data_IF_391272768702
#
_entry.id   IF_391272768702
#
_cell.length_a   1.000
_cell.length_b   1.000
_cell.length_c   1.000
_cell.angle_alpha   90.00
_cell.angle_beta   90.00
_cell.angle_gamma   90.00
#
_symmetry.space_group_name_H-M   'P 1'
#
loop_
_entity.id
_entity.type
_entity.pdbx_description
1 polymer ?
#
# COMPACT_ATOMS: atom_id res chain seq x y z
N UNK A 1 11.90 1.35 -4.10
CA UNK A 1 11.07 2.24 -3.93
C UNK A 1 11.36 3.14 -5.28
N UNK A 2 12.07 3.79 -5.64
CA UNK A 2 12.13 4.62 -6.84
C UNK A 2 11.23 4.26 -7.85
N UNK A 3 10.69 2.92 -7.90
CA UNK A 3 9.60 3.06 -8.86
C UNK A 3 8.67 4.15 -8.98
N UNK A 4 7.86 3.87 -7.17
CA UNK A 4 6.64 4.87 -6.63
C UNK A 4 6.87 6.56 -7.11
N UNK A 5 7.87 6.94 -6.72
CA UNK A 5 7.72 8.38 -7.14
C UNK A 5 7.84 7.99 -8.67
N UNK A 6 8.33 7.74 -9.83
CA UNK A 6 8.92 7.26 -11.33
C UNK A 6 7.23 7.38 -11.94
N UNK A 7 6.67 6.79 -11.14
CA UNK A 7 4.84 6.60 -11.75
C UNK A 7 4.12 7.53 -10.90
N UNK A 8 4.01 8.13 -10.12
CA UNK A 8 3.24 9.29 -9.34
C UNK A 8 4.08 10.36 -9.97
N UNK A 9 5.22 10.85 -10.20
CA UNK A 9 5.52 11.97 -11.27
C UNK A 9 5.49 11.34 -12.62
N UNK A 10 5.61 10.38 -13.00
CA UNK A 10 4.79 10.23 -14.47
C UNK A 10 3.01 10.59 -14.70
N UNK A 11 2.38 9.53 -14.01
CA UNK A 11 1.17 9.91 -13.38
C UNK A 11 0.80 11.56 -13.34
N UNK A 12 1.45 12.23 -12.99
CA UNK A 12 1.74 13.87 -12.70
C UNK A 12 1.63 14.52 -14.20
N UNK A 13 2.42 14.06 -14.82
CA UNK A 13 2.89 14.81 -16.49
C UNK A 13 1.44 14.12 -16.89
N UNK A 14 1.10 13.02 -16.68
CA UNK A 14 0.09 12.54 -17.97
C UNK A 14 -1.28 12.89 -17.37
N UNK A 15 -1.73 13.10 -15.73
CA UNK A 15 -2.91 13.58 -15.66
C UNK A 15 -2.72 15.05 -15.88
N UNK A 16 -1.71 16.03 -16.19
CA UNK A 16 -2.24 17.21 -16.20
C UNK A 16 -2.24 17.59 -18.12
N UNK A 17 -2.05 16.50 -18.95
CA UNK A 17 -2.18 16.58 -20.14
C UNK A 17 -3.58 15.64 -20.03
N UNK A 18 -4.14 15.60 -19.49
CA UNK A 18 -5.58 14.92 -19.77
C UNK A 18 -5.37 13.35 -20.44
N UNK A 19 -4.39 12.45 -20.16
CA UNK A 19 -4.04 11.56 -20.40
C UNK A 19 -4.74 10.42 -19.66
N UNK A 20 -5.64 9.32 -19.97
CA UNK A 20 -6.23 8.19 -18.86
C UNK A 20 -5.06 7.47 -18.33
N UNK A 21 -4.55 7.42 -17.40
CA UNK A 21 -3.33 6.80 -16.08
C UNK A 21 -3.94 5.40 -15.54
N UNK A 22 -5.52 4.77 -16.07
CA UNK A 22 -5.56 3.97 -15.34
C UNK A 22 -4.89 2.97 -15.24
N UNK A 23 -4.40 2.66 -16.24
CA UNK A 23 -3.62 1.44 -16.31
C UNK A 23 -2.38 1.04 -16.04
N UNK A 24 -1.85 2.75 -15.43
CA UNK A 24 -0.60 2.73 -14.87
C UNK A 24 -1.07 2.24 -13.16
N UNK A 25 -2.55 3.40 -13.06
CA UNK A 25 -2.42 3.01 -11.63
C UNK A 25 -2.97 1.56 -11.32
N UNK A 26 -3.60 1.03 -12.08
CA UNK A 26 -4.09 -0.64 -12.02
C UNK A 26 -2.43 -1.43 -12.30
N UNK A 27 -1.83 -1.34 -12.59
CA UNK A 27 -0.47 -2.10 -12.88
C UNK A 27 0.19 -1.72 -11.36
N UNK A 28 0.23 -0.99 -11.10
CA UNK A 28 1.08 -0.33 -10.20
C UNK A 28 0.75 -0.62 -8.57
N UNK A 29 -0.45 -0.01 -8.52
CA UNK A 29 -1.14 0.12 -7.27
C UNK A 29 -2.30 -1.12 -7.02
N UNK A 30 -3.12 -1.41 -8.45
CA UNK A 30 -3.84 -2.77 -7.74
C UNK A 30 -3.18 -4.27 -7.83
N UNK A 31 -2.12 -4.48 -8.99
CA UNK A 31 -1.70 -5.51 -8.61
C UNK A 31 -0.02 -5.33 -8.08
N UNK A 32 0.93 -5.02 -8.49
CA UNK A 32 2.29 -4.80 -8.10
C UNK A 32 2.30 -4.22 -6.33
N UNK A 33 1.78 -3.06 -5.55
CA UNK A 33 1.84 -3.02 -4.16
C UNK A 33 1.18 -4.06 -3.91
N UNK A 34 0.06 -4.54 -4.64
CA UNK A 34 -0.70 -5.48 -3.35
C UNK A 34 -0.26 -6.99 -3.35
N UNK A 35 0.31 -7.17 -4.42
CA UNK A 35 1.25 -8.71 -4.37
C UNK A 35 2.50 -8.32 -3.31
N UNK A 36 3.22 -7.29 -3.37
CA UNK A 36 4.34 -6.67 -2.88
C UNK A 36 4.25 -6.91 -1.32
N UNK A 37 2.91 -6.36 -0.76
CA UNK A 37 2.42 -6.40 0.25
C UNK A 37 2.03 -7.77 1.18
N UNK A 38 1.25 -8.53 0.22
CA UNK A 38 1.11 -10.03 0.42
C UNK A 38 2.52 -10.78 0.70
N UNK A 39 3.60 -10.75 -0.18
CA UNK A 39 4.61 -11.14 -0.28
C UNK A 39 5.34 -10.99 1.36
N UNK A 40 5.57 -9.48 1.63
CA UNK A 40 5.88 -8.96 3.07
C UNK A 40 5.03 -9.90 3.94
N UNK A 41 3.65 -10.04 4.24
CA UNK A 41 3.17 -11.13 5.24
C UNK A 41 3.06 -12.56 5.33
N UNK A 42 3.44 -12.63 3.51
CA UNK A 42 4.32 -14.21 3.49
C UNK A 42 5.40 -15.15 4.12
N UNK A 43 6.30 -13.68 3.92
CA UNK A 43 7.88 -14.21 4.16
C UNK A 43 7.19 -13.89 5.92
N UNK A 44 7.11 -13.15 6.41
CA UNK A 44 6.52 -13.42 8.47
C UNK A 44 5.71 -14.30 8.45
N UNK A 45 5.26 -15.14 7.84
CA UNK A 45 4.19 -16.09 8.09
C UNK A 45 4.76 -17.29 8.39
N UNK A 46 4.72 -17.67 9.76
CA UNK A 46 5.82 -19.42 10.16
C UNK A 46 4.97 -20.36 10.03
N UNK A 47 3.33 -20.22 9.82
CA UNK A 47 2.62 -21.40 9.76
C UNK A 47 2.84 -21.71 7.82
N UNK A 48 3.54 -23.00 7.76
CA UNK A 48 3.32 -23.61 6.12
C UNK A 48 2.04 -24.11 6.07
N UNK A 49 1.12 -24.09 6.36
CA UNK A 49 -0.58 -24.90 6.11
C UNK A 49 -0.67 -23.16 5.20
N UNK A 50 -0.60 -22.20 6.41
CA UNK A 50 -1.07 -20.86 6.05
C UNK A 50 -0.71 -19.96 4.94
N UNK A 51 0.54 -19.93 4.89
CA UNK A 51 1.38 -19.99 3.54
C UNK A 51 0.84 -20.38 2.11
N UNK A 52 0.78 -21.57 2.47
CA UNK A 52 0.05 -22.24 1.40
C UNK A 52 -1.25 -21.68 0.68
N UNK A 53 -1.80 -21.30 1.60
CA UNK A 53 -3.20 -20.65 1.56
C UNK A 53 -3.54 -19.36 0.95
N UNK A 54 -1.89 -18.84 0.82
CA UNK A 54 -1.53 -17.16 1.18
C UNK A 54 -1.72 -17.21 -0.38
N UNK A 55 -0.89 -18.11 -0.85
CA UNK A 55 -0.48 -18.07 -2.40
C UNK A 55 -1.82 -18.71 -3.30
N UNK A 56 -2.38 -19.99 -2.86
CA UNK A 56 -3.68 -20.43 -3.54
C UNK A 56 -4.67 -18.99 -3.76
N UNK A 57 -4.92 -18.16 -2.62
CA UNK A 57 -5.96 -16.91 -2.79
C UNK A 57 -5.29 -15.97 -3.52
N UNK A 58 -4.04 -15.58 -3.41
CA UNK A 58 -3.25 -14.79 -4.43
C UNK A 58 -3.48 -14.94 -5.46
N UNK A 59 -3.44 -16.31 -5.94
CA UNK A 59 -3.24 -16.82 -7.46
C UNK A 59 -4.56 -16.54 -7.90
N UNK A 60 -5.55 -16.80 -7.02
CA UNK A 60 -7.00 -16.91 -7.18
C UNK A 60 -7.53 -15.53 -7.85
N UNK A 61 -7.09 -14.56 -6.72
CA UNK A 61 -7.84 -13.06 -6.70
C UNK A 61 -6.82 -13.03 -8.35
N UNK A 62 -5.54 -12.87 -8.55
CA UNK A 62 -4.91 -12.69 -10.01
C UNK A 62 -5.84 -13.25 -10.80
N UNK A 63 -6.06 -14.11 -10.78
CA UNK A 63 -6.96 -15.15 -12.03
C UNK A 63 -8.33 -14.48 -12.26
N UNK A 64 -8.84 -13.83 -11.50
CA UNK A 64 -9.90 -12.64 -11.42
C UNK A 64 -9.64 -11.62 -11.69
N UNK A 65 -8.89 -10.99 -11.32
CA UNK A 65 -8.03 -9.81 -11.87
C UNK A 65 -8.38 -9.63 -13.66
N UNK A 66 -7.37 -11.01 -14.12
CA UNK A 66 -7.91 -11.06 -15.67
C UNK A 66 -8.85 -10.73 -16.31
N UNK A 67 -9.95 -12.03 -15.12
CA UNK A 67 -11.70 -12.32 -15.71
C UNK A 67 -11.99 -10.59 -15.91
N UNK A 68 -11.53 -9.99 -14.50
CA UNK A 68 -12.10 -8.62 -14.39
C UNK A 68 -12.05 -7.75 -15.36
N UNK A 69 -10.54 -7.41 -15.96
CA UNK A 69 -10.24 -7.02 -16.87
C UNK A 69 -10.39 -6.85 -18.33
N UNK A 70 -11.07 -8.44 -18.82
CA UNK A 70 -11.66 -8.79 -19.98
C UNK A 70 -13.06 -8.45 -19.73
N UNK A 71 -13.60 -8.96 -18.66
CA UNK A 71 -14.94 -8.55 -18.94
C UNK A 71 -16.10 -7.21 -18.60
N UNK A 72 -15.12 -6.94 -17.41
CA UNK A 72 -16.03 -5.80 -15.90
C UNK A 72 -15.49 -4.30 -16.18
N UNK A 73 -14.07 -4.47 -15.67
CA UNK A 73 -13.37 -3.02 -15.62
C UNK A 73 -12.05 -3.25 -16.60
N UNK A 74 -12.56 -2.78 -17.42
CA UNK A 74 -11.17 -2.61 -18.65
C UNK A 74 -9.75 -2.11 -17.96
N UNK A 75 -8.65 -2.44 -17.89
CA UNK A 75 -7.29 -2.02 -17.54
C UNK A 75 -6.65 -0.74 -17.69
N UNK A 76 -7.28 -0.48 -18.53
CA UNK A 76 -6.64 0.77 -19.74
C UNK A 76 -7.63 2.16 -19.60
N UNK A 77 -8.80 1.41 -18.80
CA UNK A 77 -10.22 2.75 -18.96
C UNK A 77 -10.45 3.15 -17.80
N UNK A 78 -10.15 2.07 -16.35
CA UNK A 78 -11.29 2.37 -15.68
C UNK A 78 -10.49 1.55 -14.71
N UNK A 79 -10.80 2.18 -13.24
CA UNK A 79 -10.13 1.29 -12.20
C UNK A 79 -10.54 0.43 -11.75
N UNK A 80 -9.76 -0.61 -11.46
CA UNK A 80 -10.21 -2.21 -11.35
C UNK A 80 -10.47 -2.46 -9.70
N UNK A 81 -11.41 -1.92 -9.55
CA UNK A 81 -12.18 -1.64 -8.27
C UNK A 81 -12.14 -3.25 -7.81
N UNK A 82 -13.03 -3.74 -8.71
CA UNK A 82 -13.73 -5.62 -8.12
C UNK A 82 -12.45 -6.23 -7.89
N UNK A 83 -11.01 -6.12 -8.65
CA UNK A 83 -9.80 -6.36 -8.39
C UNK A 83 -9.00 -6.60 -7.15
N UNK A 84 -9.07 -5.13 -6.69
CA UNK A 84 -8.22 -4.60 -5.55
C UNK A 84 -9.66 -4.61 -4.07
N UNK A 85 -10.99 -5.02 -3.98
CA UNK A 85 -11.15 -5.37 -2.93
C UNK A 85 -10.58 -6.65 -2.37
N UNK A 86 -10.63 -7.63 -2.99
CA UNK A 86 -10.21 -8.80 -2.55
C UNK A 86 -8.96 -8.79 -2.63
N UNK A 87 -8.05 -8.19 -2.84
CA UNK A 87 -6.80 -7.63 -2.57
C UNK A 87 -6.22 -7.08 -1.31
N UNK A 88 -7.24 -6.31 -1.25
CA UNK A 88 -7.49 -5.17 -0.08
C UNK A 88 -8.01 -5.71 1.10
N UNK A 89 -8.94 -6.97 0.97
CA UNK A 89 -9.62 -7.66 2.28
C UNK A 89 -8.27 -8.79 2.48
N UNK A 90 -7.60 -9.25 1.37
CA UNK A 90 -7.01 -10.18 2.25
C UNK A 90 -5.25 -9.45 2.74
N UNK A 91 -5.64 -8.30 2.52
CA UNK A 91 -3.74 -7.48 2.87
C UNK A 91 -4.31 -7.13 4.77
N UNK A 92 -5.67 -7.01 4.67
CA UNK A 92 -6.33 -6.57 6.08
C UNK A 92 -6.22 -7.28 6.69
N UNK A 93 -6.92 -9.21 6.23
CA UNK A 93 -6.73 -10.35 6.73
C UNK A 93 -5.26 -10.26 7.67
N UNK A 94 -4.26 -10.77 6.82
CA UNK A 94 -2.92 -10.84 6.86
C UNK A 94 -2.39 -9.73 7.95
N UNK A 95 -3.15 -7.94 7.50
CA UNK A 95 -2.48 -7.30 8.88
C UNK A 95 -2.63 -7.45 9.91
N UNK A 96 -3.92 -8.13 10.24
CA UNK A 96 -4.68 -8.11 11.35
C UNK A 96 -4.11 -9.26 12.04
N UNK A 97 -3.78 -10.89 11.18
CA UNK A 97 -3.05 -11.53 11.58
C UNK A 97 -1.38 -11.29 12.12
N UNK A 98 -0.86 -10.64 11.39
CA UNK A 98 0.51 -10.17 11.82
C UNK A 98 0.55 -9.61 13.19
N UNK A 99 -0.22 -8.55 13.43
CA UNK A 99 -0.11 -7.76 14.57
C UNK A 99 -0.81 -8.57 15.72
N UNK A 100 -1.83 -9.63 15.52
CA UNK A 100 -2.26 -10.50 16.63
C UNK A 100 -0.84 -11.82 16.95
N UNK A 101 -0.17 -11.57 16.12
CA UNK A 101 0.61 -12.72 16.30
C UNK A 101 1.81 -11.95 17.18
N UNK A 102 1.80 -10.74 16.77
CA UNK A 102 3.25 -9.77 17.10
C UNK A 102 2.72 -9.58 19.04
N UNK A 103 1.28 -9.17 19.22
CA UNK A 103 0.88 -8.95 20.70
C UNK A 103 0.79 -9.78 21.34
N UNK A 104 0.42 -10.98 20.79
CA UNK A 104 0.71 -12.71 21.51
C UNK A 104 1.94 -13.21 21.63
N UNK A 105 3.34 -11.95 21.68
CA UNK A 105 4.49 -12.79 22.41
C UNK A 105 4.91 -13.60 21.19
N UNK A 106 4.13 -13.61 19.80
CA UNK A 106 4.67 -15.18 19.10
C UNK A 106 5.91 -15.57 18.33
N UNK A 107 6.00 -14.29 17.92
CA UNK A 107 7.10 -13.61 16.90
C UNK A 107 8.29 -12.84 18.08
N UNK A 108 7.97 -12.04 18.73
CA UNK A 108 8.80 -11.31 19.33
C UNK A 108 8.95 -11.20 20.99
N UNK A 109 9.20 -12.76 21.72
CA UNK A 109 8.69 -12.56 23.14
C UNK A 109 9.41 -11.57 24.30
N UNK A 110 10.73 -11.08 23.88
CA UNK A 110 11.84 -10.47 24.12
C UNK A 110 11.72 -8.98 24.03
N UNK A 111 10.88 -8.33 23.03
CA UNK A 111 10.91 -7.19 22.34
C UNK A 111 9.97 -6.40 22.98
N UNK A 112 10.11 -4.86 23.24
CA UNK A 112 9.24 -3.89 23.49
C UNK A 112 8.38 -4.11 21.92
N UNK A 113 7.63 -3.08 21.88
CA UNK A 113 6.52 -3.54 20.70
C UNK A 113 6.86 -2.36 20.36
N UNK A 114 7.35 -0.75 20.43
CA UNK A 114 7.56 -0.16 20.03
C UNK A 114 9.07 -0.29 19.06
N UNK A 115 9.57 -0.96 19.26
CA UNK A 115 10.57 -1.36 18.74
C UNK A 115 10.75 -2.40 17.89
N UNK A 116 9.77 -3.09 17.62
CA UNK A 116 9.32 -4.33 16.26
C UNK A 116 9.12 -3.40 14.95
N UNK A 117 9.43 -3.03 13.83
CA UNK A 117 9.32 -2.52 12.60
C UNK A 117 7.72 -3.17 12.00
N UNK A 118 7.90 -4.26 12.48
CA UNK A 118 6.41 -5.14 11.80
C UNK A 118 5.26 -4.99 12.22
N UNK A 119 5.58 -4.10 13.71
CA UNK A 119 4.32 -3.61 14.48
C UNK A 119 3.60 -2.28 13.64
N UNK A 120 4.62 -1.50 13.42
CA UNK A 120 4.18 -0.01 12.81
C UNK A 120 3.69 -0.19 11.46
N UNK A 121 4.66 -0.87 10.55
CA UNK A 121 4.40 -1.64 9.14
C UNK A 121 2.93 -2.38 9.01
N UNK A 122 2.62 -3.20 9.39
CA UNK A 122 1.23 -3.61 9.68
C UNK A 122 0.20 -2.67 10.54
N UNK A 123 0.14 -1.89 11.08
CA UNK A 123 -0.94 -1.33 11.41
C UNK A 123 -0.92 -0.07 10.35
N UNK A 124 -0.04 0.54 9.90
CA UNK A 124 -0.39 1.64 8.64
C UNK A 124 -0.49 1.09 7.87
N UNK A 125 -0.46 0.20 6.97
CA UNK A 125 -0.94 -0.44 6.08
C UNK A 125 -2.69 -1.19 5.97
N UNK A 126 -2.59 -1.51 7.46
CA UNK A 126 -3.80 -1.98 7.96
C UNK A 126 -4.76 -0.78 7.99
N UNK A 127 -4.39 0.41 8.15
CA UNK A 127 -5.12 1.75 8.40
C UNK A 127 -5.71 2.24 6.63
N UNK A 128 -4.56 2.14 5.74
CA UNK A 128 -4.25 2.98 4.29
C UNK A 128 -5.17 2.29 3.84
N UNK A 129 -5.28 0.50 3.99
CA UNK A 129 -6.04 -0.31 3.12
C UNK A 129 -7.29 -0.12 3.60
N UNK A 130 -8.24 -0.17 4.59
CA UNK A 130 -9.44 0.23 5.05
C UNK A 130 -9.47 1.16 4.71
N UNK A 131 -8.85 2.39 4.70
CA UNK A 131 -9.31 4.26 3.98
C UNK A 131 -9.70 3.79 2.41
N UNK A 132 -8.58 2.85 1.96
CA UNK A 132 -8.68 3.37 0.48
C UNK A 132 -9.35 2.17 -0.30
N UNK A 133 -10.10 1.54 0.79
CA UNK A 133 -11.27 0.11 0.29
C UNK A 133 -12.65 1.09 0.10
N UNK A 134 -12.87 1.96 1.52
CA UNK A 134 -14.03 2.98 1.78
C UNK A 134 -13.95 3.82 0.75
N UNK A 135 -12.29 4.67 0.26
CA UNK A 135 -12.65 5.68 -0.57
C UNK A 135 -12.78 5.18 -1.89
N UNK A 136 -12.21 4.37 -2.18
CA UNK A 136 -12.49 3.22 -4.05
C UNK A 136 -13.53 2.90 -3.65
N UNK A 137 -14.51 2.38 -2.85
CA UNK A 137 -15.62 1.41 -3.16
C UNK A 137 -16.60 2.60 -2.96
N UNK A 138 -16.51 3.89 -1.87
CA UNK A 138 -17.39 4.94 -2.41
C UNK A 138 -17.30 5.72 -3.89
N UNK A 139 -16.65 5.65 -4.44
CA UNK A 139 -16.57 6.47 -5.52
C UNK A 139 -17.08 4.92 -6.45
N UNK A 140 -16.87 3.71 -6.80
CA UNK A 140 -17.83 2.82 -7.53
C UNK A 140 -18.63 2.45 -6.83
N UNK A 141 -19.45 2.87 -5.64
CA UNK A 141 -20.88 2.76 -5.78
C UNK A 141 -22.02 4.30 -5.34
N UNK A 142 -21.28 5.05 -5.28
CA UNK A 142 -21.69 6.31 -5.09
C UNK A 142 -20.85 7.53 -5.67
N UNK A 143 -20.34 8.11 -6.82
CA UNK A 143 -19.43 8.78 -7.73
C UNK A 143 -19.78 10.19 -7.49
N UNK A 144 -21.20 10.33 -7.18
CA UNK A 144 -21.52 11.44 -7.02
C UNK A 144 -20.93 12.56 -5.85
N UNK A 145 -21.00 11.26 -4.63
CA UNK A 145 -20.64 11.85 -3.03
C UNK A 145 -19.36 12.08 -3.15
N UNK A 146 -18.69 11.36 -4.35
CA UNK A 146 -17.05 11.32 -4.18
C UNK A 146 -16.43 12.66 -5.33
N UNK A 147 -17.14 12.91 -6.14
CA UNK A 147 -16.94 14.16 -6.93
C UNK A 147 -17.00 15.29 -6.37
N UNK A 148 -18.56 15.59 -4.92
CA UNK A 148 -18.90 16.92 -4.22
C UNK A 148 -17.80 16.87 -3.06
N UNK A 149 -17.07 16.02 -2.61
CA UNK A 149 -16.41 16.18 -1.28
C UNK A 149 -14.94 15.45 -2.00
N UNK A 150 -14.24 16.07 -3.06
CA UNK A 150 -13.17 15.22 -4.07
C UNK A 150 -12.09 15.81 -2.71
N UNK A 151 -11.91 17.12 -2.71
CA UNK A 151 -11.31 17.54 -1.95
C UNK A 151 -10.65 17.10 -0.62
N UNK A 152 -11.55 16.82 0.69
CA UNK A 152 -11.62 16.18 1.56
C UNK A 152 -11.44 14.78 1.33
N UNK A 153 -12.02 13.96 0.10
CA UNK A 153 -11.61 12.61 0.28
C UNK A 153 -10.22 12.15 0.12
N UNK A 154 -9.68 12.79 -0.87
CA UNK A 154 -7.82 12.60 -1.33
C UNK A 154 -7.34 13.29 -0.16
N UNK A 155 -7.61 14.42 0.54
CA UNK A 155 -6.86 14.89 1.64
C UNK A 155 -6.77 13.93 2.65
N UNK A 156 -7.67 12.72 3.05
CA UNK A 156 -7.68 12.46 4.05
C UNK A 156 -6.78 11.02 3.10
N UNK A 157 -6.73 10.79 2.37
CA UNK A 157 -6.20 9.79 1.39
C UNK A 157 -4.33 10.24 1.13
N UNK A 158 -4.20 11.06 1.25
CA UNK A 158 -3.18 11.49 1.07
C UNK A 158 -2.64 11.79 2.50
N UNK A 159 -3.18 12.13 3.73
CA UNK A 159 -2.63 12.07 4.93
C UNK A 159 -2.27 10.40 5.20
N UNK A 160 -3.18 9.53 5.07
CA UNK A 160 -3.16 8.52 5.34
C UNK A 160 -2.28 7.63 4.53
N UNK A 161 -1.64 8.13 2.97
CA UNK A 161 -0.50 7.52 2.43
C UNK A 161 0.76 8.36 2.68
N UNK A 162 0.64 9.59 3.56
CA UNK A 162 1.96 10.13 3.85
C UNK A 162 2.32 9.60 5.54
N UNK A 163 1.04 9.11 6.03
CA UNK A 163 1.75 8.09 7.30
C UNK A 163 2.31 7.39 6.93
N UNK A 164 2.00 6.22 6.20
CA UNK A 164 2.17 5.07 5.75
C UNK A 164 3.78 4.87 5.08
N UNK A 165 3.89 6.26 4.49
CA UNK A 165 5.57 5.78 3.95
C UNK A 165 6.38 6.25 5.42
N UNK A 166 5.76 7.77 6.03
CA UNK A 166 6.58 8.12 7.34
C UNK A 166 6.33 6.89 8.61
N UNK A 167 5.79 5.84 8.64
CA UNK A 167 5.81 4.97 9.67
C UNK A 167 6.97 3.65 9.16
N UNK A 168 6.85 3.96 7.46
CA UNK A 168 7.38 2.91 7.41
C UNK A 168 9.25 3.51 7.26
N UNK A 169 9.63 4.81 7.47
CA UNK A 169 10.60 5.36 7.19
C UNK A 169 11.02 4.85 9.04
N UNK A 170 10.23 5.48 9.74
CA UNK A 170 10.37 5.97 11.01
C UNK A 170 10.82 3.85 11.33
N UNK A 171 10.02 3.04 11.23
CA UNK A 171 10.10 1.66 11.35
C UNK A 171 11.82 1.39 11.33
N UNK A 172 12.28 1.36 10.02
CA UNK A 172 13.81 1.04 9.63
C UNK A 172 14.69 2.14 10.51
N UNK A 173 14.70 3.06 10.95
CA UNK A 173 15.59 3.79 11.60
C UNK A 173 15.33 3.50 12.85
N UNK A 174 14.09 3.65 13.58
CA UNK A 174 14.36 3.55 15.04
C UNK A 174 15.03 2.55 15.47
N UNK A 175 15.16 1.14 15.46
CA UNK A 175 15.97 0.10 15.97
C UNK A 175 17.36 0.56 16.02
N UNK A 176 17.99 1.13 15.14
CA UNK A 176 19.15 1.42 14.21
C UNK A 176 19.59 3.17 14.94
N UNK A 177 18.74 3.67 15.33
CA UNK A 177 19.43 4.78 16.78
C UNK A 177 19.98 4.49 17.78
N UNK A 178 19.10 2.79 17.80
CA UNK A 178 19.32 2.34 19.27
C UNK A 178 20.96 1.88 19.28
N UNK A 179 21.58 1.70 18.22
CA UNK A 179 22.84 0.78 17.90
C UNK A 179 23.76 1.45 16.90
N UNK A 180 24.85 1.71 17.65
CA UNK A 180 25.49 2.85 17.18
C UNK A 180 26.54 2.46 15.57
N UNK A 181 25.91 3.75 14.51
CA UNK A 181 26.58 4.00 13.97
C UNK A 181 27.21 3.43 13.14
N UNK A 182 26.99 3.36 11.40
CA UNK A 182 27.58 3.13 10.50
C UNK A 182 26.84 4.41 9.44
N UNK A 183 27.06 5.22 9.13
CA UNK A 183 26.09 6.57 8.72
C UNK A 183 26.58 6.35 6.80
N UNK A 184 27.19 6.19 6.24
CA UNK A 184 27.59 6.03 5.29
C UNK A 184 26.44 5.22 4.53
N UNK A 185 25.99 4.16 5.15
CA UNK A 185 25.24 2.98 4.08
C UNK A 185 23.66 3.48 4.35
N UNK A 186 23.45 3.94 5.88
CA UNK A 186 22.28 4.92 5.92
C UNK A 186 22.01 6.10 5.46
N UNK A 187 23.16 7.03 5.22
CA UNK A 187 22.83 8.46 4.21
C UNK A 187 22.65 8.31 2.81
N UNK A 188 22.70 7.12 2.03
CA UNK A 188 22.35 5.99 1.08
C UNK A 188 20.92 6.09 1.11
N UNK A 189 20.32 5.25 1.86
CA UNK A 189 18.60 4.85 2.44
C UNK A 189 18.02 5.92 2.60
N UNK A 190 18.74 7.34 3.47
CA UNK A 190 18.04 8.47 3.99
C UNK A 190 17.88 9.33 2.93
N UNK A 191 18.74 9.73 2.47
CA UNK A 191 18.86 10.19 0.60
C UNK A 191 17.68 10.01 -0.19
N UNK A 192 17.81 8.47 -0.21
CA UNK A 192 16.97 7.80 -0.77
C UNK A 192 15.22 7.85 -0.03
N UNK A 193 15.36 8.06 1.00
CA UNK A 193 13.75 8.74 1.26
C UNK A 193 13.31 10.10 1.64
N UNK A 194 14.22 10.70 1.71
CA UNK A 194 14.13 12.49 1.68
C UNK A 194 13.95 13.25 0.78
N UNK A 195 15.11 12.47 -0.38
CA UNK A 195 14.55 13.04 -1.91
C UNK A 195 12.93 12.26 -2.70
N UNK A 196 12.35 11.59 -1.94
CA UNK A 196 11.06 11.01 -2.23
C UNK A 196 10.03 11.97 -1.69
N UNK A 197 10.34 12.75 -1.21
CA UNK A 197 9.58 12.93 0.18
C UNK A 197 9.07 14.51 -0.37
N UNK A 198 9.78 15.58 -1.33
CA UNK A 198 9.66 17.05 -1.30
C UNK A 198 8.82 17.53 -2.73
N UNK A 199 8.62 16.55 -3.71
CA UNK A 199 7.52 16.44 -4.91
C UNK A 199 6.24 16.63 -4.88
N UNK A 200 5.68 15.48 -4.04
CA UNK A 200 4.53 15.04 -3.45
C UNK A 200 2.73 16.19 -3.44
N UNK A 201 3.33 17.25 -3.40
CA UNK A 201 2.40 18.00 -2.75
C UNK A 201 1.73 19.42 -4.02
N UNK A 202 1.53 18.64 -5.32
CA UNK A 202 0.76 20.16 -6.12
C UNK A 202 0.06 18.89 -6.82
N UNK A 203 -1.63 19.00 -6.55
CA UNK A 203 -2.50 18.97 -7.38
C UNK A 203 -3.55 18.00 -7.95
N UNK A 204 -4.79 17.86 -8.46
CA UNK A 204 -6.00 17.16 -8.23
C UNK A 204 -5.59 16.10 -9.29
N UNK A 205 -6.11 14.53 -9.21
CA UNK A 205 -5.96 13.68 -10.48
C UNK A 205 -7.43 13.92 -10.78
N UNK A 206 -7.15 14.25 -12.19
CA UNK A 206 -8.61 14.66 -13.25
C UNK A 206 -8.65 12.96 -13.93
N UNK A 207 -9.80 12.28 -13.64
CA UNK A 207 -10.18 10.77 -14.52
C UNK A 207 -11.09 11.49 -15.47
#
# INVERSE_FOLDING_TARGET
MGWVLVFESYGLITARQGINNSLLYNVSWVYIESTLLITYFYLLEKNTLFKKRIIQISLFILSLGLVNSIFFQSITHSLQYYTLLPFGLLIVILSIRLLKNILNLKLYPDHNLMEIPHFWISSTVLFFYIEALVLFGTYQLNPGFVVKNVNILFSINKLMAGLMYLFFGIAFIFPHLTKNLNILKTGLVFLFIITNISVIFSFPLKF
#
